data_IF_737395370378
#
_entry.id   IF_737395370378
#
_cell.length_a   1.000
_cell.length_b   1.000
_cell.length_c   1.000
_cell.angle_alpha   90.00
_cell.angle_beta   90.00
_cell.angle_gamma   90.00
#
_symmetry.space_group_name_H-M   'P 1'
#
loop_
_entity.id
_entity.type
_entity.pdbx_description
1 polymer ?
#
# COMPACT_ATOMS: atom_id res chain seq x y z
N UNK A 1 18.21 -11.70 -2.18
CA UNK A 1 16.52 -12.52 -2.56
C UNK A 1 15.95 -11.57 -1.20
N UNK A 2 14.96 -10.93 -1.36
CA UNK A 2 14.32 -10.58 -0.27
C UNK A 2 13.08 -11.90 -0.36
N UNK A 3 13.03 -12.03 1.56
CA UNK A 3 12.23 -13.08 1.77
C UNK A 3 11.19 -11.94 2.22
N UNK A 4 9.91 -12.34 1.42
CA UNK A 4 8.32 -11.77 2.54
C UNK A 4 8.06 -12.28 3.13
N UNK A 5 8.22 -12.08 4.90
CA UNK A 5 7.96 -12.96 6.06
C UNK A 5 5.98 -12.25 6.51
N UNK A 6 5.26 -12.24 5.28
CA UNK A 6 4.09 -12.01 5.93
C UNK A 6 3.03 -12.77 6.81
N UNK A 7 2.62 -12.38 7.26
CA UNK A 7 1.60 -13.19 8.11
C UNK A 7 0.30 -12.46 7.40
N UNK A 8 -0.33 -13.02 6.97
CA UNK A 8 -1.61 -13.05 6.29
C UNK A 8 -2.43 -13.21 7.63
N UNK A 9 -2.67 -11.71 7.82
CA UNK A 9 -4.30 -11.92 8.78
C UNK A 9 -5.75 -11.86 7.71
N UNK A 10 -5.86 -13.44 7.45
CA UNK A 10 -7.32 -13.74 6.42
C UNK A 10 -8.27 -13.10 7.19
N UNK A 11 -8.47 -11.96 7.31
CA UNK A 11 -9.56 -10.43 7.89
C UNK A 11 -11.19 -10.29 7.09
N UNK A 12 -11.78 -11.30 6.72
CA UNK A 12 -13.22 -11.20 6.28
C UNK A 12 -13.73 -11.23 4.86
N UNK A 13 -14.93 -12.29 5.28
CA UNK A 13 -15.43 -12.42 3.38
C UNK A 13 -16.10 -11.07 3.05
N UNK A 14 -16.02 -10.43 2.96
CA UNK A 14 -16.49 -8.72 3.46
C UNK A 14 -15.52 -7.89 1.95
N UNK A 15 -15.85 -8.02 1.18
CA UNK A 15 -14.83 -6.81 0.44
C UNK A 15 -14.99 -6.02 0.76
N UNK A 16 -13.33 -4.91 1.38
CA UNK A 16 -13.51 -3.79 1.83
C UNK A 16 -13.48 -2.95 0.46
N UNK A 17 -14.35 -2.06 0.80
CA UNK A 17 -14.29 -0.66 -0.54
C UNK A 17 -13.80 0.96 -0.03
N UNK A 18 -12.53 0.72 -0.23
CA UNK A 18 -11.94 2.35 -0.20
C UNK A 18 -13.00 4.17 -0.52
N UNK A 19 -12.96 4.74 0.20
CA UNK A 19 -11.86 5.22 1.25
C UNK A 19 -12.51 4.48 2.20
N UNK A 20 -14.10 4.24 2.50
CA UNK A 20 -14.44 3.72 3.92
C UNK A 20 -14.04 2.68 5.18
N UNK A 21 -12.64 2.92 5.16
CA UNK A 21 -12.22 1.36 6.32
C UNK A 21 -10.68 2.12 6.71
N UNK A 22 -10.89 1.99 8.12
CA UNK A 22 -9.36 1.64 8.87
C UNK A 22 -8.86 0.72 9.25
N UNK A 23 -7.67 0.54 9.64
CA UNK A 23 -7.33 -0.33 9.95
C UNK A 23 -6.24 -0.04 11.47
N UNK A 24 -6.34 -0.76 12.46
CA UNK A 24 -5.82 -0.90 13.75
C UNK A 24 -5.20 -2.28 14.57
N UNK A 25 -3.98 -1.75 14.79
CA UNK A 25 -3.31 -3.00 15.46
C UNK A 25 -2.43 -2.20 16.06
N UNK A 26 -1.60 -2.82 16.90
CA UNK A 26 -0.05 -2.91 18.13
C UNK A 26 1.01 -3.47 17.06
N UNK A 27 2.04 -2.90 17.24
CA UNK A 27 3.23 -3.24 16.36
C UNK A 27 4.32 -2.98 17.95
N UNK A 28 4.91 -4.30 17.84
CA UNK A 28 6.64 -4.21 18.67
C UNK A 28 7.41 -4.96 18.05
N UNK A 29 8.39 -4.60 17.05
CA UNK A 29 9.56 -5.04 16.27
C UNK A 29 10.94 -5.70 17.48
N UNK A 30 11.03 -6.95 17.94
CA UNK A 30 11.81 -7.17 18.82
C UNK A 30 13.01 -7.26 18.46
N UNK A 31 12.85 -7.58 17.00
CA UNK A 31 14.46 -7.76 16.42
C UNK A 31 13.96 -7.71 14.41
N UNK A 32 15.21 -7.16 14.07
CA UNK A 32 15.19 -6.43 12.85
C UNK A 32 15.65 -7.09 11.24
N UNK A 33 16.02 -7.85 11.46
CA UNK A 33 16.70 -9.22 10.69
C UNK A 33 17.57 -8.31 9.59
N UNK A 34 18.47 -7.62 10.17
CA UNK A 34 19.30 -7.01 9.55
C UNK A 34 19.26 -5.09 9.51
N UNK A 35 20.50 -4.74 9.16
CA UNK A 35 20.91 -3.54 8.76
C UNK A 35 19.77 -2.76 7.93
N UNK A 36 19.25 -3.67 7.35
CA UNK A 36 18.61 -3.10 5.74
C UNK A 36 16.95 -3.48 5.62
N UNK A 37 16.44 -3.88 7.15
CA UNK A 37 15.06 -4.50 7.11
C UNK A 37 14.08 -3.11 7.76
N UNK A 38 13.25 -3.04 7.09
CA UNK A 38 12.27 -2.15 7.65
C UNK A 38 11.14 -2.59 7.72
N UNK A 39 9.36 -1.95 8.90
CA UNK A 39 8.51 -2.62 8.28
C UNK A 39 8.01 -1.46 7.64
N UNK A 40 7.34 -2.83 7.21
CA UNK A 40 5.92 -1.74 5.78
C UNK A 40 4.98 -1.43 6.21
N UNK A 41 4.15 -0.95 6.51
CA UNK A 41 2.67 -0.29 6.47
C UNK A 41 1.83 -1.01 4.85
N UNK A 42 1.94 -2.07 4.62
CA UNK A 42 0.95 -2.51 3.58
C UNK A 42 1.83 -2.35 2.28
N UNK A 43 1.31 -3.54 1.59
CA UNK A 43 1.40 -3.58 0.36
C UNK A 43 0.29 -3.14 -0.53
N UNK A 44 0.46 -2.31 -1.85
CA UNK A 44 -0.36 -1.70 -2.45
C UNK A 44 0.08 -2.13 -3.78
N UNK A 45 -0.88 -3.27 -4.37
CA UNK A 45 -1.18 -3.99 -5.73
C UNK A 45 -2.87 -4.31 -5.81
N UNK A 46 -3.07 -4.09 -7.33
CA UNK A 46 -4.62 -4.13 -7.68
C UNK A 46 -4.56 -5.25 -9.44
N UNK A 47 -6.04 -5.56 -9.52
CA UNK A 47 -6.07 -5.98 -10.50
C UNK A 47 -7.23 -4.93 -11.45
N UNK A 48 -6.66 -4.38 -12.66
CA UNK A 48 -7.47 -3.85 -13.72
C UNK A 48 -7.32 -4.09 -14.81
N UNK A 49 -8.83 -3.53 -15.96
CA UNK A 49 -9.03 -3.79 -16.91
C UNK A 49 -9.33 -2.94 -17.67
N UNK A 50 -8.83 -2.91 -19.09
CA UNK A 50 -8.81 -2.37 -19.84
C UNK A 50 -9.69 -2.65 -21.29
N UNK A 51 -10.91 -3.65 -20.80
CA UNK A 51 -11.20 -4.34 -21.29
C UNK A 51 -12.73 -4.70 -21.24
N UNK A 52 -13.36 -3.78 -20.49
CA UNK A 52 -15.09 -3.59 -19.94
C UNK A 52 -15.47 -4.08 -18.89
N UNK A 53 -14.95 -5.09 -18.05
CA UNK A 53 -16.14 -5.19 -16.69
C UNK A 53 -15.93 -4.74 -15.36
N UNK A 54 -16.57 -4.47 -14.84
CA UNK A 54 -16.73 -3.32 -14.00
C UNK A 54 -16.21 -2.86 -12.43
N UNK A 55 -15.69 -1.85 -12.54
CA UNK A 55 -15.86 -0.80 -11.32
C UNK A 55 -16.34 0.95 -11.11
N UNK A 56 -16.87 1.24 -9.91
CA UNK A 56 -17.67 2.33 -10.29
C UNK A 56 -17.68 3.96 -9.82
N UNK A 57 -16.04 4.30 -10.08
CA UNK A 57 -15.63 5.85 -9.13
C UNK A 57 -15.74 6.63 -9.88
N UNK A 58 -14.70 7.77 -9.33
CA UNK A 58 -14.98 9.59 -10.09
C UNK A 58 -13.08 10.00 -9.17
N UNK A 59 -12.53 10.98 -10.24
CA UNK A 59 -11.11 11.80 -9.68
C UNK A 59 -11.06 12.84 -10.18
N UNK A 60 -11.42 13.62 -9.86
CA UNK A 60 -11.20 14.91 -10.40
C UNK A 60 -10.05 16.16 -9.94
N UNK A 61 -9.16 15.39 -8.97
CA UNK A 61 -8.36 16.16 -8.35
C UNK A 61 -7.12 15.81 -8.46
N UNK A 62 -6.52 14.53 -9.49
CA UNK A 62 -5.28 14.08 -9.42
C UNK A 62 -4.39 14.95 -9.62
N UNK A 63 -3.17 14.49 -8.94
CA UNK A 63 -1.46 14.86 -8.70
C UNK A 63 -0.76 13.75 -9.36
N UNK A 64 -0.42 14.19 -11.06
CA UNK A 64 0.41 13.40 -12.06
C UNK A 64 1.80 13.14 -11.52
N UNK A 65 2.38 12.06 -12.02
CA UNK A 65 3.54 11.66 -11.69
C UNK A 65 4.49 12.40 -12.31
N UNK A 66 4.02 13.12 -13.16
CA UNK A 66 4.95 14.27 -14.15
C UNK A 66 5.16 15.82 -13.27
N UNK A 67 4.09 15.83 -12.12
CA UNK A 67 3.88 16.68 -11.72
C UNK A 67 4.97 16.43 -10.40
N UNK A 68 6.53 17.01 -10.83
CA UNK A 68 7.54 16.70 -9.82
C UNK A 68 7.45 17.83 -8.51
N UNK A 69 6.70 18.58 -8.44
CA UNK A 69 6.64 19.34 -6.80
C UNK A 69 5.30 19.32 -6.12
N UNK A 70 4.43 18.27 -6.86
CA UNK A 70 3.58 17.87 -5.96
C UNK A 70 3.65 16.41 -5.58
N UNK A 71 4.31 15.21 -6.58
CA UNK A 71 4.43 13.94 -6.71
C UNK A 71 5.43 13.56 -5.43
N UNK A 72 5.00 12.52 -4.31
CA UNK A 72 5.90 12.57 -2.95
C UNK A 72 6.72 11.62 -3.80
N UNK A 73 7.57 11.57 -4.81
CA UNK A 73 8.96 10.52 -5.49
C UNK A 73 9.38 9.52 -4.42
N UNK A 74 9.41 10.15 -2.91
CA UNK A 74 10.62 9.74 -1.39
C UNK A 74 9.55 8.88 -1.15
N UNK A 75 8.58 9.16 -1.15
CA UNK A 75 7.34 8.56 -0.38
C UNK A 75 6.75 7.28 -0.78
N UNK A 76 7.62 6.41 -1.45
CA UNK A 76 7.42 4.88 -2.16
C UNK A 76 8.92 4.35 -2.42
N UNK A 77 9.02 3.23 -2.42
CA UNK A 77 10.19 2.32 -2.70
C UNK A 77 10.11 2.13 -4.31
N UNK A 78 9.52 1.88 -4.85
CA UNK A 78 9.00 1.56 -6.20
C UNK A 78 7.57 1.55 -7.04
N UNK A 79 7.19 2.10 -7.97
CA UNK A 79 5.74 2.03 -8.22
C UNK A 79 6.11 1.41 -10.36
N UNK A 80 5.29 1.21 -10.50
CA UNK A 80 5.42 -0.01 -12.07
C UNK A 80 3.59 0.23 -12.71
N UNK A 81 3.93 0.76 -13.80
CA UNK A 81 2.70 0.93 -14.65
C UNK A 81 1.95 -0.36 -14.94
N UNK A 82 0.41 -0.79 -15.59
CA UNK A 82 0.05 -1.76 -16.11
C UNK A 82 1.05 -1.95 -17.42
N UNK A 83 1.26 -3.15 -18.67
CA UNK A 83 1.82 -3.17 -19.75
C UNK A 83 0.67 -2.64 -20.51
N UNK A 84 -0.29 -2.72 -20.13
CA UNK A 84 -1.37 -1.99 -21.22
C UNK A 84 -1.48 -0.62 -21.29
N UNK A 85 -0.73 0.08 -20.70
CA UNK A 85 -1.03 1.43 -20.27
C UNK A 85 -0.81 2.42 -21.29
N UNK A 86 -1.76 3.10 -22.32
CA UNK A 86 -1.62 3.89 -23.54
C UNK A 86 -0.87 5.02 -23.99
N UNK A 87 -1.33 5.55 -22.62
CA UNK A 87 -0.63 6.65 -21.99
C UNK A 87 0.09 6.86 -21.00
N UNK A 88 1.15 6.34 -20.60
CA UNK A 88 1.91 5.94 -19.39
C UNK A 88 3.08 7.34 -19.69
N UNK A 89 3.43 7.56 -18.27
CA UNK A 89 3.50 8.95 -18.17
C UNK A 89 5.42 8.70 -17.84
N UNK A 90 6.19 9.02 -18.67
CA UNK A 90 7.64 8.92 -18.62
C UNK A 90 8.02 9.74 -17.41
N UNK A 91 8.93 9.08 -16.70
CA UNK A 91 9.58 7.73 -16.71
C UNK A 91 8.99 7.06 -15.95
N UNK A 92 8.81 5.62 -16.78
CA UNK A 92 7.98 4.27 -16.40
C UNK A 92 8.77 3.35 -16.59
N UNK A 93 8.48 2.11 -15.40
CA UNK A 93 8.63 0.60 -16.05
C UNK A 93 7.35 -0.33 -15.76
N UNK A 94 7.21 -1.16 -16.22
CA UNK A 94 5.96 -2.10 -16.68
C UNK A 94 6.52 -3.39 -15.41
N UNK A 95 5.02 -3.46 -14.35
CA UNK A 95 5.24 -4.66 -13.92
C UNK A 95 5.34 -5.60 -14.25
N UNK A 96 5.88 -7.34 -13.27
CA UNK A 96 5.88 -8.25 -13.94
C UNK A 96 4.44 -8.80 -14.14
N UNK A 97 4.02 -9.32 -15.17
CA UNK A 97 2.74 -9.78 -15.84
C UNK A 97 2.43 -11.31 -15.59
N UNK A 98 3.64 -12.19 -14.61
CA UNK A 98 3.65 -13.71 -14.49
C UNK A 98 2.34 -13.58 -13.65
N UNK A 99 2.24 -13.53 -12.47
CA UNK A 99 0.72 -13.94 -11.27
C UNK A 99 0.16 -13.01 -11.82
N UNK A 100 -0.37 -11.77 -12.51
CA UNK A 100 -1.42 -11.10 -13.18
C UNK A 100 -0.96 -10.07 -14.35
N UNK A 101 -1.63 -10.41 -15.54
CA UNK A 101 -1.27 -10.44 -16.79
C UNK A 101 -1.19 -8.89 -17.02
N UNK A 102 -1.52 -7.85 -15.83
CA UNK A 102 -2.02 -6.27 -16.29
C UNK A 102 -1.50 -5.75 -14.71
N UNK A 103 -0.51 -6.32 -14.00
CA UNK A 103 -0.29 -5.65 -13.12
C UNK A 103 -0.75 -4.11 -12.66
N UNK A 104 -0.43 -3.35 -12.07
CA UNK A 104 -0.16 -1.91 -11.31
C UNK A 104 -0.11 -1.78 -9.70
N UNK A 105 1.32 -1.86 -9.28
CA UNK A 105 1.78 -1.63 -8.16
C UNK A 105 2.89 -0.70 -7.16
N UNK A 106 2.41 -0.09 -6.11
CA UNK A 106 3.12 0.58 -5.31
C UNK A 106 3.58 -0.32 -4.71
N UNK A 107 5.27 -0.66 -4.74
CA UNK A 107 5.95 -1.74 -4.09
C UNK A 107 6.62 -1.00 -2.71
N UNK A 108 5.84 -0.75 -1.50
CA UNK A 108 6.09 -0.35 -0.23
C UNK A 108 5.99 1.06 -0.45
N UNK A 109 5.05 1.35 0.82
CA UNK A 109 5.19 2.68 1.19
C UNK A 109 6.19 2.94 2.03
N UNK A 110 7.16 4.26 1.86
CA UNK A 110 8.26 4.46 2.88
C UNK A 110 7.70 5.72 3.92
N UNK A 111 8.23 5.63 4.63
CA UNK A 111 7.73 6.65 5.83
C UNK A 111 7.96 8.34 5.35
N UNK A 112 7.17 9.06 4.68
CA UNK A 112 6.79 10.10 4.47
C UNK A 112 6.07 11.20 5.26
N UNK A 113 6.00 12.58 5.26
CA UNK A 113 5.20 12.95 6.28
C UNK A 113 3.94 13.82 5.47
N UNK A 114 3.88 13.09 4.16
CA UNK A 114 3.03 13.28 3.45
C UNK A 114 1.45 12.49 3.75
N UNK A 115 2.07 10.87 4.32
CA UNK A 115 1.16 10.16 4.98
C UNK A 115 0.80 10.23 6.62
N UNK A 116 1.05 11.53 6.89
CA UNK A 116 0.17 11.94 8.30
C UNK A 116 -0.94 12.14 8.43
N UNK A 117 -1.54 12.41 7.47
CA UNK A 117 -3.19 12.48 7.87
C UNK A 117 -3.78 10.88 7.64
N UNK A 118 -3.10 10.19 6.70
CA UNK A 118 -3.86 8.88 7.16
C UNK A 118 -3.19 7.21 8.67
N UNK A 119 -2.31 8.45 8.90
CA UNK A 119 -2.06 7.59 10.54
C UNK A 119 -0.89 6.88 10.30
N UNK A 120 0.16 6.97 9.39
CA UNK A 120 1.32 6.02 8.81
C UNK A 120 2.65 6.61 9.04
N UNK A 121 3.96 6.02 9.25
CA UNK A 121 4.79 6.16 9.65
C UNK A 121 5.49 8.14 8.69
N UNK A 122 5.76 8.87 9.42
CA UNK A 122 5.86 10.28 8.94
C UNK A 122 7.83 10.04 8.83
N UNK A 123 8.12 9.30 9.69
CA UNK A 123 9.98 9.37 9.52
C UNK A 123 10.90 8.01 9.84
N UNK A 124 11.84 7.61 9.31
CA UNK A 124 12.12 6.42 9.48
C UNK A 124 12.28 5.94 10.77
N UNK A 125 12.32 5.07 11.27
CA UNK A 125 12.43 4.35 12.47
C UNK A 125 11.21 4.06 13.38
N UNK A 126 10.24 4.81 12.90
CA UNK A 126 8.58 4.94 13.77
C UNK A 126 8.68 3.37 13.62
N UNK A 127 7.71 3.08 14.89
CA UNK A 127 7.43 2.02 14.91
C UNK A 127 8.07 0.62 14.98
N UNK A 128 9.74 0.80 15.03
CA UNK A 128 11.21 -0.26 15.11
C UNK A 128 11.31 -0.83 16.29
N UNK A 129 12.26 -1.11 16.23
CA UNK A 129 12.34 -1.67 17.73
C UNK A 129 13.04 -0.62 18.78
N UNK A 130 12.91 -0.79 19.61
CA UNK A 130 12.19 0.02 21.26
C UNK A 130 11.43 1.25 20.73
N UNK A 131 10.88 1.12 20.34
CA UNK A 131 9.52 2.09 19.79
C UNK A 131 8.16 1.62 19.38
N UNK A 132 7.48 0.55 20.17
CA UNK A 132 6.24 -0.18 20.13
C UNK A 132 4.85 1.13 20.14
N UNK A 133 4.22 0.28 18.92
CA UNK A 133 3.58 1.44 18.58
C UNK A 133 2.14 0.96 18.57
N UNK A 134 0.73 1.67 19.12
CA UNK A 134 -0.60 1.40 18.63
C UNK A 134 -0.97 2.29 16.69
N UNK A 135 -1.11 1.71 15.92
CA UNK A 135 -1.39 2.15 14.82
C UNK A 135 -2.86 2.81 14.09
N UNK A 136 -3.44 3.40 13.84
CA UNK A 136 -4.92 3.57 13.30
C UNK A 136 -4.38 3.74 11.84
N UNK A 137 -4.40 3.52 10.99
CA UNK A 137 -4.17 3.70 9.76
C UNK A 137 -5.73 3.75 8.61
N UNK A 138 -5.77 5.13 7.92
CA UNK A 138 -7.10 5.18 7.09
C UNK A 138 -6.16 4.51 6.12
N UNK A 139 -6.26 3.24 5.96
CA UNK A 139 -5.93 2.72 4.47
C UNK A 139 -6.72 3.11 3.42
N UNK A 140 -8.56 2.81 3.64
CA UNK A 140 -9.09 3.35 2.77
C UNK A 140 -9.11 4.41 2.06
N UNK A 141 -8.58 5.76 3.10
CA UNK A 141 -8.56 6.94 2.12
C UNK A 141 -7.03 7.35 1.29
N UNK A 142 -5.82 6.55 2.69
CA UNK A 142 -4.90 6.74 1.27
C UNK A 142 -5.08 5.78 0.03
N UNK A 143 -5.83 4.40 0.60
CA UNK A 143 -5.78 4.35 -1.30
C UNK A 143 -6.50 4.84 -2.38
N UNK A 144 -7.58 5.85 -2.06
CA UNK A 144 -8.50 6.55 -2.37
C UNK A 144 -7.55 7.87 -3.15
N UNK A 145 -6.33 8.19 -2.07
CA UNK A 145 -5.42 9.38 -2.64
C UNK A 145 -4.31 8.87 -3.68
N UNK A 146 -4.23 7.33 -3.62
CA UNK A 146 -2.83 7.06 -3.82
C UNK A 146 -2.97 7.49 -5.52
N UNK A 147 -2.16 7.83 -6.17
CA UNK A 147 -2.01 7.80 -7.93
C UNK A 147 -2.07 6.51 -8.44
N UNK A 148 -2.84 5.98 -9.16
CA UNK A 148 -2.66 4.79 -9.49
C UNK A 148 -3.62 5.24 -11.68
N UNK A 149 -2.37 5.22 -12.27
CA UNK A 149 -1.95 4.91 -13.90
C UNK A 149 -3.89 5.01 -13.98
N UNK A 150 -4.23 5.81 -14.96
CA UNK A 150 -5.67 5.24 -15.47
C UNK A 150 -6.01 6.07 -16.87
N UNK A 151 -6.04 5.33 -18.00
CA UNK A 151 -6.37 5.74 -19.21
C UNK A 151 -6.97 7.21 -19.44
N UNK A 152 -6.62 8.54 -20.10
CA UNK A 152 -7.58 9.69 -19.57
C UNK A 152 -8.97 9.19 -20.49
N UNK A 153 -10.22 9.72 -20.08
CA UNK A 153 -11.90 9.86 -20.34
C UNK A 153 -11.86 8.52 -19.83
N UNK A 154 -11.42 7.18 -19.43
CA UNK A 154 -11.82 6.23 -18.69
C UNK A 154 -12.47 6.22 -17.32
N UNK A 155 -13.92 5.52 -17.23
CA UNK A 155 -14.40 5.58 -15.95
C UNK A 155 -13.56 5.10 -14.62
N UNK A 156 -13.64 6.33 -13.81
CA UNK A 156 -12.74 6.10 -12.99
C UNK A 156 -12.86 4.98 -11.98
N UNK A 157 -12.13 4.51 -11.46
CA UNK A 157 -12.02 3.01 -10.62
C UNK A 157 -12.67 3.41 -9.44
N UNK A 158 -12.95 2.04 -9.14
CA UNK A 158 -13.05 1.11 -7.54
C UNK A 158 -12.56 0.15 -7.04
N UNK A 159 -11.77 1.23 -5.75
CA UNK A 159 -10.89 -0.06 -5.08
C UNK A 159 -11.61 -0.71 -4.29
N UNK A 160 -11.21 -1.96 -4.31
CA UNK A 160 -12.07 -3.37 -3.93
C UNK A 160 -10.61 -3.88 -3.36
N UNK A 161 -10.63 -4.36 -2.28
CA UNK A 161 -10.01 -4.76 -1.21
C UNK A 161 -10.09 -6.43 -0.92
N UNK A 162 -9.05 -7.88 -1.39
CA UNK A 162 -9.49 -8.70 -0.86
C UNK A 162 -8.40 -9.10 0.42
N UNK A 163 -7.88 -8.69 0.18
CA UNK A 163 -7.15 -8.90 1.68
C UNK A 163 -6.16 -7.94 2.07
N UNK A 164 -5.77 -7.36 3.57
CA UNK A 164 -4.97 -6.77 4.30
C UNK A 164 -3.95 -7.54 4.85
N UNK A 165 -2.85 -7.34 4.28
CA UNK A 165 -1.12 -8.09 4.81
C UNK A 165 -0.15 -7.00 5.64
N UNK A 166 0.25 -7.54 6.67
CA UNK A 166 1.27 -6.87 7.71
C UNK A 166 2.18 -7.93 7.94
N UNK A 167 3.24 -7.19 7.55
CA UNK A 167 4.56 -8.14 7.46
C UNK A 167 5.59 -7.18 7.58
N UNK A 168 6.89 -7.90 8.23
CA UNK A 168 8.36 -7.19 8.27
C UNK A 168 8.37 -7.79 6.31
N UNK A 169 9.71 -6.87 5.55
CA UNK A 169 9.74 -7.11 4.50
C UNK A 169 11.49 -7.46 5.02
N UNK A 170 12.27 -8.21 4.78
CA UNK A 170 13.20 -8.69 5.47
C UNK A 170 14.43 -8.87 4.33
N UNK A 171 15.12 -7.81 4.10
CA UNK A 171 16.53 -8.14 3.07
C UNK A 171 17.69 -9.38 3.85
N UNK A 172 17.43 -10.08 3.09
CA UNK A 172 18.42 -11.49 3.73
C UNK A 172 19.67 -11.63 3.23
N UNK A 173 20.88 -11.00 4.34
CA UNK A 173 21.75 -12.08 4.86
C UNK A 173 21.94 -13.29 5.10
N UNK A 174 23.14 -14.03 4.95
CA UNK A 174 23.36 -14.83 5.77
C UNK A 174 22.70 -14.93 7.62
N UNK A 175 21.85 -15.59 7.61
CA UNK A 175 21.26 -16.06 9.43
C UNK A 175 20.81 -14.82 10.24
N UNK A 176 19.77 -14.38 9.63
CA UNK A 176 18.51 -12.98 9.92
C UNK A 176 17.97 -14.24 10.46
N UNK A 177 17.65 -13.30 11.81
CA UNK A 177 16.11 -13.67 12.57
C UNK A 177 15.66 -11.98 12.81
N UNK A 178 14.18 -12.26 12.28
CA UNK A 178 13.40 -10.95 12.88
C UNK A 178 12.42 -11.94 13.81
N UNK A 179 11.71 -11.19 14.70
CA UNK A 179 10.83 -11.22 15.82
C UNK A 179 10.19 -10.12 15.95
N UNK A 180 8.71 -10.32 16.14
CA UNK A 180 8.00 -9.40 16.04
C UNK A 180 6.39 -9.84 16.69
N UNK A 181 5.79 -9.17 17.29
CA UNK A 181 4.70 -9.05 17.63
C UNK A 181 3.64 -8.46 16.93
N UNK A 182 2.27 -8.54 17.01
CA UNK A 182 1.12 -7.64 16.29
C UNK A 182 0.13 -8.11 17.02
N UNK A 183 -0.54 -7.52 17.93
CA UNK A 183 -1.84 -7.47 18.55
C UNK A 183 -2.59 -6.39 18.15
N UNK A 184 -4.18 -6.85 18.37
CA UNK A 184 -5.24 -5.91 18.74
C UNK A 184 -5.62 -5.33 16.53
N UNK A 185 -5.44 -6.48 16.08
CA UNK A 185 -5.53 -6.29 14.93
C UNK A 185 -7.12 -6.36 14.50
N UNK A 186 -7.31 -5.02 14.42
CA UNK A 186 -8.47 -5.09 13.88
C UNK A 186 -9.10 -4.14 12.70
N UNK A 187 -10.15 -4.45 12.01
CA UNK A 187 -10.57 -3.79 10.61
C UNK A 187 -11.86 -3.32 10.94
N UNK A 188 -11.78 -1.39 10.78
CA UNK A 188 -13.00 -0.86 11.32
C UNK A 188 -13.65 -0.10 9.92
N UNK A 189 -14.97 -0.70 9.85
CA UNK A 189 -15.57 0.02 8.76
C UNK A 189 -16.96 1.38 9.94
N UNK A 190 -16.37 2.49 9.08
CA UNK A 190 -17.55 3.41 9.75
C UNK A 190 -19.00 3.13 9.38
N UNK A 191 -19.71 2.98 10.50
CA UNK A 191 -21.04 2.77 10.25
C UNK A 191 -21.67 4.44 9.84
N UNK A 192 -21.92 4.61 8.39
CA UNK A 192 -22.60 5.51 7.97
C UNK A 192 -23.92 5.99 9.28
N UNK A 193 -23.74 7.28 9.85
CA UNK A 193 -24.78 7.65 11.02
C UNK A 193 -25.93 7.79 9.42
N UNK A 194 -26.84 7.43 9.35
CA UNK A 194 -27.80 7.48 8.12
C UNK A 194 -28.44 8.92 8.65
#
# INVERSE_FOLDING_TARGET
>A
MSSHLSNRAAGQETTLKSPNFKVTFKLEVLKGGGSGSQFYLMDMGSCWKNDGRDCDGDVTTDVTRTDKEKFPYEAYHYYCVPGNARFAESPYEVCDPYSNPQPQEILQILPHPVWEEFGYPTKKGQGWIGDPRSWELDVGKLSQSLYFYQDPKTKPVERHWSSIDLGTEIYMSKDQIAEWTVTDFNIVIPTTVM
#
